data_IF_506509206394
#
_entry.id   IF_506509206394
#
_cell.length_a   1.000
_cell.length_b   1.000
_cell.length_c   1.000
_cell.angle_alpha   90.00
_cell.angle_beta   90.00
_cell.angle_gamma   90.00
#
_symmetry.space_group_name_H-M   'P 1'
#
loop_
_entity.id
_entity.type
_entity.pdbx_description
1 polymer ?
#
# COMPACT_ATOMS: atom_id res chain seq x y z
N UNK A 1 -4.88 -7.13 36.40
CA UNK A 1 -5.92 -7.76 35.17
C UNK A 1 -4.78 -7.36 34.17
N UNK A 2 -4.27 -8.48 34.00
CA UNK A 2 -3.15 -8.46 32.77
C UNK A 2 -3.82 -8.04 31.11
N UNK A 3 -3.81 -7.22 30.62
CA UNK A 3 -3.87 -7.14 29.33
C UNK A 3 -3.00 -8.48 28.02
N UNK A 4 -3.87 -8.93 27.86
CA UNK A 4 -3.19 -9.96 26.88
C UNK A 4 -2.65 -9.50 25.53
N UNK A 5 -2.06 -9.11 25.85
CA UNK A 5 -1.49 -8.28 24.23
C UNK A 5 -2.03 -9.55 22.96
N UNK A 6 -2.62 -9.29 22.52
CA UNK A 6 -2.98 -10.44 21.32
C UNK A 6 -1.89 -10.48 20.53
N UNK A 7 -1.21 -11.16 19.82
CA UNK A 7 0.09 -10.93 18.98
C UNK A 7 -0.83 -11.38 17.77
N UNK A 8 -0.38 -10.02 16.42
CA UNK A 8 -0.81 -10.26 14.97
C UNK A 8 -0.27 -11.42 14.25
N UNK A 9 -0.80 -12.49 13.77
CA UNK A 9 -0.41 -13.20 13.12
C UNK A 9 -0.49 -12.74 11.94
N UNK A 10 0.52 -12.57 11.06
CA UNK A 10 0.66 -11.55 9.51
C UNK A 10 0.34 -12.82 8.51
N UNK A 11 -0.45 -12.35 7.73
CA UNK A 11 -1.02 -13.29 6.74
C UNK A 11 0.50 -13.09 5.81
N UNK A 12 0.50 -14.47 5.06
CA UNK A 12 2.20 -14.74 4.08
C UNK A 12 1.41 -14.84 2.90
N UNK A 13 2.47 -14.04 1.71
CA UNK A 13 2.08 -14.36 0.62
C UNK A 13 2.57 -15.76 -0.15
N UNK A 14 2.50 -16.66 -0.95
CA UNK A 14 2.79 -18.05 -1.58
C UNK A 14 2.22 -18.27 -2.91
N UNK A 15 3.93 -17.55 -3.71
CA UNK A 15 4.05 -17.63 -4.87
C UNK A 15 3.60 -19.03 -5.66
N UNK A 16 3.89 -20.07 -4.97
CA UNK A 16 3.87 -21.53 -5.53
C UNK A 16 2.00 -21.75 -5.79
N UNK A 17 1.29 -20.64 -5.38
CA UNK A 17 -0.19 -20.69 -5.51
C UNK A 17 -1.04 -19.97 -6.55
N UNK A 18 0.11 -18.77 -6.87
CA UNK A 18 -0.28 -18.17 -7.62
C UNK A 18 -0.30 -18.80 -9.10
N UNK A 19 -1.04 -18.31 -9.92
CA UNK A 19 -1.19 -19.17 -11.85
C UNK A 19 -0.52 -17.70 -12.43
N UNK A 20 -0.85 -16.47 -11.71
CA UNK A 20 -0.01 -15.06 -12.71
C UNK A 20 1.41 -14.51 -11.90
N UNK A 21 1.66 -15.20 -10.94
CA UNK A 21 3.03 -15.10 -10.54
C UNK A 21 4.53 -15.07 -11.55
N UNK A 22 5.01 -14.16 -11.70
CA UNK A 22 6.03 -14.42 -12.78
C UNK A 22 7.22 -13.95 -11.32
N UNK A 23 8.41 -15.09 -11.70
CA UNK A 23 9.16 -14.74 -10.75
C UNK A 23 10.44 -13.59 -11.33
N UNK A 24 10.93 -12.76 -10.25
CA UNK A 24 11.95 -11.89 -9.97
C UNK A 24 12.77 -12.33 -9.36
N UNK A 25 12.95 -12.10 -7.88
CA UNK A 25 13.99 -12.76 -7.08
C UNK A 25 15.47 -11.20 -6.84
N UNK A 26 14.86 -10.54 -7.41
CA UNK A 26 16.13 -9.37 -7.30
C UNK A 26 16.18 -9.06 -5.50
N UNK A 27 17.01 -8.84 -5.24
CA UNK A 27 17.21 -8.59 -3.32
C UNK A 27 17.20 -7.23 -3.08
N UNK A 28 15.91 -6.82 -2.24
CA UNK A 28 15.20 -5.88 -2.04
C UNK A 28 15.56 -5.61 -0.34
N UNK A 29 15.85 -4.34 -0.46
CA UNK A 29 15.83 -4.05 1.20
C UNK A 29 15.39 -2.37 1.22
N UNK A 30 14.25 -2.40 2.57
CA UNK A 30 13.98 -1.06 3.12
C UNK A 30 13.77 -0.66 4.88
N UNK A 31 14.50 0.32 4.85
CA UNK A 31 14.68 1.17 6.07
C UNK A 31 13.64 1.16 6.71
N UNK A 32 12.66 0.93 7.62
CA UNK A 32 11.79 1.51 8.85
C UNK A 32 12.03 2.18 10.21
N UNK A 33 12.42 3.41 10.35
CA UNK A 33 12.77 3.46 11.78
C UNK A 33 14.33 3.17 11.93
N UNK A 34 14.99 2.32 12.99
CA UNK A 34 16.31 1.32 12.95
C UNK A 34 15.88 0.38 12.36
N UNK A 35 15.03 -0.67 12.47
CA UNK A 35 14.97 -1.85 11.97
C UNK A 35 14.85 -1.62 9.77
N UNK A 36 15.21 -3.14 9.34
CA UNK A 36 15.58 -3.45 8.22
C UNK A 36 14.89 -4.44 8.07
N UNK A 37 13.69 -4.11 6.48
CA UNK A 37 13.22 -5.24 6.07
C UNK A 37 13.91 -5.89 5.16
N UNK A 38 14.69 -7.16 5.01
CA UNK A 38 14.95 -8.06 4.17
C UNK A 38 13.99 -8.83 3.47
N UNK A 39 14.13 -8.37 1.63
CA UNK A 39 13.04 -8.65 0.82
C UNK A 39 13.99 -9.36 -0.48
N UNK A 40 13.02 -10.01 -1.41
CA UNK A 40 13.27 -9.86 -2.93
C UNK A 40 12.09 -9.45 -3.83
N UNK A 41 12.17 -8.85 -4.52
CA UNK A 41 10.87 -8.64 -5.90
C UNK A 41 10.27 -9.86 -6.44
N UNK A 42 9.09 -9.81 -6.33
CA UNK A 42 8.50 -10.81 -6.87
C UNK A 42 7.05 -9.66 -8.05
N UNK A 43 6.51 -10.62 -8.80
CA UNK A 43 6.01 -9.59 -9.85
C UNK A 43 4.60 -10.63 -9.96
N UNK A 44 3.59 -9.97 -9.69
CA UNK A 44 2.08 -10.86 -10.04
C UNK A 44 0.73 -10.05 -9.67
N UNK A 45 -0.19 -10.08 -10.46
CA UNK A 45 -1.86 -9.70 -10.30
C UNK A 45 -1.98 -9.30 -9.09
N UNK A 46 -1.89 -7.76 -8.60
CA UNK A 46 -2.76 -6.98 -7.36
C UNK A 46 -4.15 -7.05 -7.76
N UNK A 47 -4.91 -7.28 -6.64
CA UNK A 47 -6.50 -6.69 -6.51
C UNK A 47 -6.43 -5.65 -5.27
N UNK A 48 -7.12 -4.63 -5.92
CA UNK A 48 -6.98 -3.28 -4.80
C UNK A 48 -8.28 -2.88 -5.31
N UNK A 49 -9.39 -3.03 -3.98
CA UNK A 49 -10.59 -2.87 -4.10
C UNK A 49 -11.29 -3.60 -5.12
N UNK A 50 -12.42 -2.81 -6.18
CA UNK A 50 -12.57 -3.98 -7.65
C UNK A 50 -11.47 -3.37 -8.68
N UNK A 51 -10.49 -2.89 -8.33
CA UNK A 51 -9.65 -2.87 -9.39
C UNK A 51 -7.93 -3.92 -9.56
N UNK A 52 -8.23 -4.15 -10.79
CA UNK A 52 -7.53 -5.41 -10.91
C UNK A 52 -6.20 -4.72 -11.80
N UNK A 53 -4.83 -5.01 -11.44
CA UNK A 53 -3.49 -4.46 -11.94
C UNK A 53 -2.81 -5.54 -12.12
N UNK A 54 -1.91 -5.73 -12.95
CA UNK A 54 -1.34 -6.78 -13.92
C UNK A 54 0.12 -6.51 -13.59
N UNK A 55 0.92 -7.37 -13.73
CA UNK A 55 1.99 -7.57 -13.66
C UNK A 55 2.81 -5.92 -12.50
N UNK A 56 2.40 -6.40 -11.35
CA UNK A 56 2.82 -5.31 -10.30
C UNK A 56 3.95 -5.88 -9.62
N UNK A 57 5.16 -5.22 -9.20
CA UNK A 57 6.04 -5.80 -9.10
C UNK A 57 5.96 -5.30 -7.72
N UNK A 58 6.48 -5.97 -6.33
CA UNK A 58 6.04 -6.12 -5.05
C UNK A 58 7.03 -6.75 -4.27
N UNK A 59 7.45 -6.04 -3.13
CA UNK A 59 8.51 -6.87 -2.33
C UNK A 59 8.00 -7.91 -1.40
N UNK A 60 8.61 -9.34 -1.27
CA UNK A 60 8.08 -10.33 -0.38
C UNK A 60 8.81 -10.33 1.11
N UNK A 61 8.58 -10.09 2.14
CA UNK A 61 9.04 -10.35 3.44
C UNK A 61 9.58 -11.09 3.78
N UNK A 62 10.52 -11.32 4.08
CA UNK A 62 11.46 -12.52 4.65
C UNK A 62 11.58 -12.65 6.09
N UNK A 63 11.52 -11.60 6.75
CA UNK A 63 11.49 -11.17 8.05
C UNK A 63 11.40 -9.89 8.38
N UNK A 64 10.57 -9.61 9.48
CA UNK A 64 10.11 -8.52 10.00
C UNK A 64 10.62 -7.84 10.85
N UNK A 65 10.30 -6.38 10.43
CA UNK A 65 11.39 -5.22 11.03
C UNK A 65 11.67 -5.25 12.01
N UNK A 66 10.84 -5.47 13.43
CA UNK A 66 10.28 -5.10 14.57
C UNK A 66 9.03 -4.98 15.27
N UNK A 67 9.14 -4.88 16.61
CA UNK A 67 7.87 -5.16 17.04
C UNK A 67 6.59 -4.10 16.64
N UNK A 68 6.60 -3.37 15.90
CA UNK A 68 6.08 -2.67 15.35
C UNK A 68 4.66 -2.84 14.48
N UNK A 69 5.50 -3.67 13.57
CA UNK A 69 4.93 -5.00 12.70
C UNK A 69 3.55 -5.89 13.30
N UNK A 70 3.93 -5.91 14.46
CA UNK A 70 3.31 -7.12 14.62
C UNK A 70 2.20 -6.94 16.06
N UNK A 71 2.32 -5.50 16.33
CA UNK A 71 1.55 -4.95 17.52
C UNK A 71 0.36 -3.58 16.49
N UNK A 72 0.70 -3.26 14.82
CA UNK A 72 0.07 -2.58 13.66
C UNK A 72 -1.10 -3.21 13.20
N UNK A 73 -1.43 -4.56 13.54
CA UNK A 73 -3.03 -5.07 12.86
C UNK A 73 -2.43 -5.23 11.69
N UNK A 74 -1.56 -4.82 10.77
CA UNK A 74 -1.77 -5.06 9.00
C UNK A 74 -0.40 -5.87 8.82
N UNK A 75 -0.66 -6.57 7.90
CA UNK A 75 -0.18 -7.62 6.68
C UNK A 75 1.06 -6.66 5.54
N UNK A 76 0.92 -5.66 5.69
CA UNK A 76 2.04 -4.87 4.74
C UNK A 76 1.53 -3.46 4.38
N UNK A 77 2.19 -2.74 3.54
CA UNK A 77 2.49 -1.66 3.19
C UNK A 77 2.10 -1.64 1.35
N UNK A 78 0.96 -0.79 1.00
CA UNK A 78 1.18 -0.06 -0.07
C UNK A 78 1.50 1.40 -0.41
N UNK A 79 2.70 1.42 -0.89
CA UNK A 79 3.12 2.72 -0.91
C UNK A 79 2.43 3.33 -2.51
N UNK A 80 1.91 5.09 -1.94
CA UNK A 80 0.87 6.19 -2.75
C UNK A 80 1.90 6.99 -3.49
N UNK A 81 2.89 7.16 -3.38
CA UNK A 81 3.84 8.10 -3.51
C UNK A 81 4.48 7.68 -5.05
N UNK A 82 5.26 8.72 -5.71
CA UNK A 82 6.15 8.67 -6.68
C UNK A 82 7.10 7.37 -7.18
N UNK A 83 6.85 7.03 -8.37
CA UNK A 83 8.25 5.90 -8.58
C UNK A 83 9.17 5.89 -8.02
N UNK A 84 9.56 7.90 -8.35
CA UNK A 84 11.04 7.98 -7.89
C UNK A 84 11.76 7.73 -6.80
N UNK A 85 10.31 7.76 -5.42
CA UNK A 85 10.86 7.13 -4.60
C UNK A 85 10.93 5.60 -4.09
N UNK A 86 10.34 4.82 -4.74
CA UNK A 86 10.72 3.52 -4.95
C UNK A 86 11.69 2.98 -5.28
N UNK A 87 11.83 2.00 -3.85
CA UNK A 87 14.02 1.31 -4.17
C UNK A 87 13.72 0.41 -5.36
N UNK A 88 15.11 1.03 -5.92
CA UNK A 88 15.06 0.10 -7.49
C UNK A 88 14.13 0.54 -8.74
N UNK A 89 13.14 2.00 -8.35
CA UNK A 89 12.57 2.59 -9.22
C UNK A 89 11.62 1.71 -9.41
N UNK A 90 11.05 0.71 -8.85
CA UNK A 90 9.62 -0.22 -8.89
C UNK A 90 8.34 0.95 -9.08
N UNK A 91 7.55 0.57 -10.69
CA UNK A 91 6.56 1.46 -10.57
C UNK A 91 5.59 0.66 -9.57
N UNK A 92 4.98 2.03 -8.84
CA UNK A 92 4.21 1.56 -7.49
C UNK A 92 2.60 1.41 -8.15
N UNK A 93 1.96 0.84 -7.75
CA UNK A 93 0.38 0.02 -8.19
C UNK A 93 -0.14 0.97 -8.22
N UNK A 94 -0.67 2.39 -7.76
CA UNK A 94 -1.06 3.51 -8.72
C UNK A 94 -0.81 3.87 -9.68
N UNK A 95 0.91 4.10 -9.93
CA UNK A 95 1.24 4.57 -11.45
C UNK A 95 0.70 3.86 -11.99
N UNK A 96 0.66 2.06 -11.79
CA UNK A 96 0.37 0.89 -12.69
C UNK A 96 -1.12 1.14 -13.09
N UNK A 97 -2.22 1.20 -12.31
CA UNK A 97 -3.49 1.93 -12.07
C UNK A 97 -3.98 3.05 -13.23
N UNK A 98 -3.40 3.68 -12.95
CA UNK A 98 -3.49 4.98 -13.90
C UNK A 98 -2.87 4.48 -15.76
N UNK A 99 -1.75 3.75 -15.47
CA UNK A 99 -0.84 3.53 -16.85
C UNK A 99 -2.10 2.04 -17.70
N UNK A 100 -2.81 1.50 -17.07
CA UNK A 100 -3.89 0.35 -17.19
C UNK A 100 -5.05 0.43 -17.33
N UNK A 101 -5.26 1.89 -17.05
CA UNK A 101 -6.74 2.56 -17.26
C UNK A 101 -7.71 1.88 -16.33
N UNK A 102 -7.18 1.30 -15.44
CA UNK A 102 -7.88 1.22 -13.85
C UNK A 102 -8.60 1.96 -13.14
N UNK A 103 -8.04 3.25 -13.01
CA UNK A 103 -8.85 4.33 -12.07
C UNK A 103 -9.14 5.22 -13.65
N UNK A 104 -10.30 5.94 -13.32
CA UNK A 104 -11.07 6.85 -14.12
C UNK A 104 -10.19 8.14 -14.13
N UNK A 105 -9.18 8.60 -12.96
CA UNK A 105 -9.09 9.96 -13.34
C UNK A 105 -7.71 9.31 -12.21
N UNK A 106 -6.48 10.06 -12.85
CA UNK A 106 -5.21 10.15 -12.18
C UNK A 106 -5.40 11.00 -10.62
N UNK A 107 -6.05 10.68 -9.53
CA UNK A 107 -6.15 11.32 -8.12
C UNK A 107 -6.76 9.98 -7.38
N UNK A 108 -6.40 10.36 -6.05
CA UNK A 108 -6.99 9.31 -5.28
C UNK A 108 -7.40 10.44 -3.61
N UNK A 109 -8.28 9.56 -2.91
CA UNK A 109 -8.47 10.48 -1.61
C UNK A 109 -8.78 9.23 -0.64
N UNK A 110 -9.12 10.35 0.12
CA UNK A 110 -8.98 9.53 2.23
C UNK A 110 -9.71 10.24 2.88
N UNK A 111 -10.91 9.26 2.98
CA UNK A 111 -11.71 9.45 4.48
C UNK A 111 -11.07 9.20 5.62
N UNK A 112 -10.94 9.21 6.51
CA UNK A 112 -10.26 9.01 7.98
C UNK A 112 -11.40 9.19 9.10
N UNK A 113 -11.83 8.32 9.38
CA UNK A 113 -13.20 8.66 10.45
C UNK A 113 -12.33 8.77 11.78
N UNK A 114 -12.69 9.75 12.20
CA UNK A 114 -12.35 9.99 13.45
C UNK A 114 -12.84 9.69 14.65
N UNK A 115 -13.80 8.77 14.69
CA UNK A 115 -14.42 7.97 15.99
C UNK A 115 -13.91 6.64 16.29
N UNK A 116 -13.26 6.12 16.86
CA UNK A 116 -12.44 5.11 17.23
C UNK A 116 -13.15 3.84 17.62
N UNK A 117 -14.31 3.83 17.43
CA UNK A 117 -15.35 2.68 17.19
C UNK A 117 -16.54 3.20 16.29
N UNK A 118 -16.73 4.20 15.74
CA UNK A 118 -17.44 4.18 14.62
C UNK A 118 -16.92 3.62 13.47
N UNK A 119 -18.01 2.95 12.61
CA UNK A 119 -18.17 2.04 11.01
C UNK A 119 -18.44 2.76 10.12
N UNK A 120 -18.07 2.45 8.84
CA UNK A 120 -16.82 2.14 8.37
C UNK A 120 -15.29 3.30 8.69
N UNK A 121 -14.77 2.42 9.52
CA UNK A 121 -13.20 3.10 10.04
C UNK A 121 -12.65 4.46 8.86
N UNK A 122 -12.81 4.12 7.80
CA UNK A 122 -12.47 5.25 6.19
C UNK A 122 -12.77 4.35 5.53
N UNK A 123 -12.18 5.25 4.41
CA UNK A 123 -12.27 5.00 3.31
C UNK A 123 -11.31 5.26 2.36
N UNK A 124 -10.65 4.40 1.19
CA UNK A 124 -9.81 5.02 0.10
C UNK A 124 -10.64 4.92 -1.03
N UNK A 125 -10.51 6.39 -1.94
CA UNK A 125 -11.06 5.83 -3.32
C UNK A 125 -9.81 5.87 -4.17
N UNK A 126 -9.89 5.20 -5.29
CA UNK A 126 -8.77 5.57 -6.56
C UNK A 126 -9.95 5.89 -7.73
N UNK A 127 -9.22 6.60 -8.26
CA UNK A 127 -9.95 7.70 -9.16
C UNK A 127 -10.77 8.70 -8.85
N UNK A 128 -10.93 9.41 -7.66
CA UNK A 128 -12.04 10.89 -7.09
C UNK A 128 -12.20 10.56 -6.08
N UNK A 129 -13.17 11.09 -5.20
CA UNK A 129 -13.26 11.48 -4.23
C UNK A 129 -15.14 11.20 -3.72
N UNK A 130 -15.66 10.68 -2.35
CA UNK A 130 -16.50 11.20 -2.03
C UNK A 130 -17.61 12.00 -1.45
N UNK A 131 -18.30 12.95 -1.91
CA UNK A 131 -19.12 13.43 -1.91
C UNK A 131 -19.63 14.00 -0.43
N UNK A 132 -20.13 12.61 0.39
CA UNK A 132 -20.63 12.54 1.56
C UNK A 132 -19.76 12.64 2.50
N UNK A 133 -18.12 12.87 2.26
CA UNK A 133 -17.18 13.15 3.45
C UNK A 133 -16.70 13.88 3.22
N UNK A 134 -17.29 14.97 2.93
CA UNK A 134 -16.68 16.52 2.57
C UNK A 134 -17.71 17.49 2.60
N UNK A 135 -17.87 18.78 3.12
CA UNK A 135 -18.44 19.68 2.66
C UNK A 135 -17.45 20.89 1.64
N UNK A 136 -17.93 21.97 1.17
CA UNK A 136 -17.36 22.82 0.22
C UNK A 136 -16.28 22.41 -0.48
N UNK A 137 -15.57 23.38 -1.01
CA UNK A 137 -14.39 22.85 -1.97
C UNK A 137 -13.36 22.34 -1.46
N UNK A 138 -12.35 21.74 -2.01
CA UNK A 138 -10.94 21.78 -1.84
C UNK A 138 -10.05 22.69 -2.23
N UNK A 139 -8.94 22.92 -1.47
CA UNK A 139 -8.14 23.79 -1.58
C UNK A 139 -6.92 23.06 -1.94
N UNK A 140 -6.67 23.18 -3.58
CA UNK A 140 -5.78 22.62 -4.07
C UNK A 140 -4.57 23.61 -4.08
N UNK A 141 -2.94 22.75 -3.56
CA UNK A 141 -1.76 23.81 -3.47
C UNK A 141 -1.28 22.84 -4.76
N UNK A 142 -0.36 23.12 -5.17
CA UNK A 142 0.90 22.66 -6.11
C UNK A 142 1.87 22.35 -5.53
N UNK A 143 2.69 20.86 -5.81
CA UNK A 143 3.76 20.37 -5.11
C UNK A 143 5.39 21.11 -5.41
N UNK A 144 5.87 21.32 -4.45
CA UNK A 144 7.18 21.90 -4.29
C UNK A 144 8.12 21.24 -5.53
N UNK A 145 7.76 19.79 -4.51
CA UNK A 145 8.99 18.64 -5.20
C UNK A 145 8.09 17.34 -5.97
N UNK A 146 8.10 17.10 -6.95
CA UNK A 146 7.45 15.85 -7.15
C UNK A 146 8.31 14.46 -6.12
N UNK A 147 7.60 13.53 -6.06
CA UNK A 147 8.46 12.65 -4.92
C UNK A 147 7.56 12.58 -3.92
N UNK A 148 7.23 13.52 -3.16
CA UNK A 148 6.49 13.64 -2.04
C UNK A 148 5.62 14.35 -2.21
N UNK A 149 3.96 13.86 -1.75
CA UNK A 149 3.01 14.64 -0.87
C UNK A 149 3.18 15.59 0.24
#
# INVERSE_FOLDING_TARGET
>A
MGAVTKMYIMRKYYSAKSSTYIKNGTAFSIKYGMGTAKEYLSTDTLIIGTGKVHNQTFAQMTSVPGPAFVLGGFDGIIGMAYQQLSVDNVVTTFQHMIAQGVVSAPVFSFYLNRDVKGRPGGELILGGSDHNHYTGNFTYVPMTRKGYW
#
